data_IF_917438554910
#
_entry.id   IF_917438554910
#
_cell.length_a   1.000
_cell.length_b   1.000
_cell.length_c   1.000
_cell.angle_alpha   90.00
_cell.angle_beta   90.00
_cell.angle_gamma   90.00
#
_symmetry.space_group_name_H-M   'P 1'
#
loop_
_entity.id
_entity.type
_entity.pdbx_description
1 polymer ?
#
# COMPACT_ATOMS: atom_id res chain seq x y z
N UNK A 1 -1.19 0.02 43.80
CA UNK A 1 -1.51 -0.72 42.68
C UNK A 1 -0.64 -0.36 41.43
N UNK A 2 -0.10 -0.74 41.31
CA UNK A 2 1.20 -0.81 39.81
C UNK A 2 -0.05 -1.14 39.15
N UNK A 3 -0.37 -0.41 37.66
CA UNK A 3 -0.82 -1.12 36.27
C UNK A 3 0.32 -1.31 35.93
N UNK A 4 0.78 -2.65 35.17
CA UNK A 4 1.63 -2.97 34.65
C UNK A 4 1.30 -2.80 33.07
N UNK A 5 1.67 -1.80 32.91
CA UNK A 5 1.84 -1.16 31.68
C UNK A 5 2.01 -2.60 30.27
N UNK A 6 0.90 -3.08 29.80
CA UNK A 6 0.45 -3.71 28.95
C UNK A 6 1.94 -3.85 27.78
N UNK A 7 2.78 -4.51 26.97
CA UNK A 7 3.83 -4.30 26.77
C UNK A 7 3.19 -3.70 25.08
N UNK A 8 3.57 -2.96 24.45
CA UNK A 8 3.71 -2.70 23.47
C UNK A 8 3.97 -3.28 22.18
N UNK A 9 2.86 -3.99 21.75
CA UNK A 9 3.19 -5.06 20.33
C UNK A 9 4.05 -4.60 19.17
N UNK A 10 4.91 -5.17 18.48
CA UNK A 10 5.96 -4.97 18.28
C UNK A 10 5.09 -4.67 16.86
N UNK A 11 5.74 -3.79 16.05
CA UNK A 11 4.55 -3.21 14.57
C UNK A 11 5.21 -4.44 13.63
N UNK A 12 4.29 -4.88 12.83
CA UNK A 12 4.57 -5.99 11.89
C UNK A 12 4.87 -5.04 10.60
N UNK A 13 6.22 -5.66 9.71
CA UNK A 13 6.89 -5.30 8.76
C UNK A 13 5.59 -5.65 7.72
N UNK A 14 5.09 -4.23 6.49
CA UNK A 14 4.04 -4.37 6.18
C UNK A 14 4.39 -3.49 4.61
N UNK A 15 4.48 -3.85 3.37
CA UNK A 15 4.29 -2.78 2.60
C UNK A 15 2.79 -2.67 1.86
N UNK A 16 2.66 -1.80 0.63
CA UNK A 16 1.56 -1.50 0.01
C UNK A 16 1.90 -0.52 -1.39
N UNK A 17 1.42 -0.81 -2.29
CA UNK A 17 1.98 -0.14 -4.00
C UNK A 17 0.36 0.57 -3.96
N UNK A 18 0.59 2.07 -4.24
CA UNK A 18 -0.32 3.19 -5.35
C UNK A 18 0.19 2.50 -6.63
N UNK A 19 -0.71 1.78 -7.37
CA UNK A 19 -0.51 1.57 -8.54
C UNK A 19 -0.93 2.73 -9.25
N UNK A 20 -0.11 3.31 -10.52
CA UNK A 20 -0.52 4.22 -10.98
C UNK A 20 -0.74 4.00 -12.76
N UNK A 21 -2.11 4.94 -13.08
CA UNK A 21 -1.59 4.95 -14.74
C UNK A 21 -1.92 6.23 -15.29
N UNK A 22 -1.51 6.17 -16.74
CA UNK A 22 -2.60 7.63 -17.59
C UNK A 22 -3.72 7.35 -17.93
N UNK A 23 -4.55 8.36 -18.26
CA UNK A 23 -5.76 8.30 -18.46
C UNK A 23 -6.18 9.14 -19.26
N UNK A 24 -7.45 9.46 -20.00
CA UNK A 24 -7.64 10.43 -21.00
C UNK A 24 -8.16 11.55 -20.19
N UNK A 25 -7.84 11.32 -19.08
CA UNK A 25 -8.28 13.03 -18.61
C UNK A 25 -7.09 13.13 -16.85
N UNK A 26 -5.91 12.85 -17.77
CA UNK A 26 -4.65 12.87 -16.29
C UNK A 26 -4.49 11.45 -16.12
N UNK A 27 -4.70 11.23 -15.17
CA UNK A 27 -4.07 9.89 -14.47
C UNK A 27 -4.89 9.25 -13.10
N UNK A 28 -4.48 7.93 -12.84
CA UNK A 28 -5.55 7.55 -12.17
C UNK A 28 -4.87 6.25 -11.16
N UNK A 29 -5.56 6.31 -10.24
CA UNK A 29 -4.71 5.45 -8.90
C UNK A 29 -6.07 4.39 -8.51
N UNK A 30 -5.19 2.97 -8.43
CA UNK A 30 -6.43 1.76 -8.00
C UNK A 30 -6.31 1.55 -6.68
N UNK A 31 -7.45 1.97 -6.33
CA UNK A 31 -8.06 1.55 -4.64
C UNK A 31 -8.58 -0.01 -5.12
N UNK A 32 -8.60 -0.96 -4.17
CA UNK A 32 -9.49 -2.18 -3.64
C UNK A 32 -10.48 -2.09 -2.12
N UNK A 33 -11.71 -2.22 -2.89
CA UNK A 33 -12.53 -2.64 -1.52
C UNK A 33 -12.62 -3.68 -1.05
N UNK A 34 -11.90 -3.95 0.38
CA UNK A 34 -11.78 -4.89 1.31
C UNK A 34 -13.16 -5.55 1.30
N UNK A 35 -13.17 -7.17 1.44
CA UNK A 35 -14.41 -7.79 1.96
C UNK A 35 -14.68 -6.94 3.66
N UNK A 36 -16.69 -7.03 3.53
CA UNK A 36 -16.70 -6.50 4.59
C UNK A 36 -16.23 -6.73 6.10
N UNK A 37 -16.50 -8.35 5.84
CA UNK A 37 -15.99 -9.28 7.03
C UNK A 37 -14.35 -9.00 7.30
N UNK A 38 -13.73 -8.29 6.62
CA UNK A 38 -12.19 -8.60 7.09
C UNK A 38 -12.00 -7.87 8.38
N UNK A 39 -11.10 -8.16 9.42
CA UNK A 39 -10.88 -7.96 10.85
C UNK A 39 -10.10 -6.21 10.65
N UNK A 40 -9.64 -6.20 9.71
CA UNK A 40 -9.01 -4.34 9.58
C UNK A 40 -9.97 -4.09 8.46
N UNK A 41 -10.34 -2.58 8.70
CA UNK A 41 -11.11 -1.80 8.01
C UNK A 41 -11.82 -2.39 6.62
N UNK A 42 -12.76 -3.57 7.16
CA UNK A 42 -13.74 -3.83 6.05
C UNK A 42 -15.09 -3.04 5.70
N UNK A 43 -15.22 -3.35 4.20
CA UNK A 43 -15.68 -2.16 3.62
C UNK A 43 -14.71 -0.70 2.77
N UNK A 44 -13.80 -0.41 3.69
CA UNK A 44 -13.21 0.21 3.36
C UNK A 44 -11.85 0.21 1.88
N UNK A 45 -12.18 1.32 1.30
CA UNK A 45 -11.18 1.60 -0.06
C UNK A 45 -9.64 1.42 0.76
N UNK A 46 -8.57 0.88 0.22
CA UNK A 46 -7.82 0.63 0.71
C UNK A 46 -6.38 0.39 -0.50
N UNK A 47 -5.50 0.81 -0.77
CA UNK A 47 -4.35 0.38 -1.89
C UNK A 47 -4.26 -1.02 -1.45
N UNK A 48 -3.82 -2.01 -2.67
CA UNK A 48 -3.02 -3.06 -2.46
C UNK A 48 -2.08 -3.32 -1.87
N UNK A 49 -1.67 -4.35 -0.67
CA UNK A 49 -0.64 -4.70 0.21
C UNK A 49 -0.91 -5.34 0.81
N UNK A 50 0.25 -6.13 1.90
CA UNK A 50 0.03 -6.59 3.00
C UNK A 50 1.36 -7.05 4.05
N UNK A 51 1.21 -8.00 4.42
CA UNK A 51 2.80 -8.67 5.13
C UNK A 51 3.70 -8.82 4.61
N UNK A 52 5.09 -8.24 5.50
CA UNK A 52 5.91 -8.81 4.39
C UNK A 52 6.35 -10.22 5.12
N UNK A 53 6.61 -11.27 4.20
CA UNK A 53 6.44 -12.60 4.92
C UNK A 53 8.00 -12.98 4.80
N UNK A 54 8.42 -14.31 5.23
CA UNK A 54 9.87 -14.35 5.26
C UNK A 54 10.33 -15.08 4.05
N UNK A 55 9.65 -15.59 2.89
CA UNK A 55 9.71 -15.92 1.82
C UNK A 55 10.57 -14.64 0.94
N UNK A 56 10.05 -13.58 1.19
CA UNK A 56 10.11 -12.51 0.78
C UNK A 56 11.60 -12.11 0.37
N UNK A 57 12.48 -12.02 1.77
CA UNK A 57 13.76 -11.96 1.50
C UNK A 57 14.54 -13.02 0.87
N UNK A 58 14.44 -14.16 1.16
CA UNK A 58 14.70 -15.50 0.07
C UNK A 58 14.82 -14.73 -1.33
N UNK A 59 13.95 -14.25 -1.97
CA UNK A 59 13.59 -13.54 -3.25
C UNK A 59 14.77 -12.72 -3.60
N UNK A 60 14.75 -11.27 -2.28
CA UNK A 60 15.98 -10.63 -2.93
C UNK A 60 17.25 -10.97 -3.29
N UNK A 61 17.43 -12.30 -2.69
CA UNK A 61 19.26 -12.78 -2.80
C UNK A 61 19.47 -13.70 -3.85
N UNK A 62 18.10 -13.76 -5.13
CA UNK A 62 18.09 -14.80 -5.76
C UNK A 62 17.95 -13.81 -7.37
N UNK A 63 19.44 -13.76 -7.81
CA UNK A 63 19.82 -12.97 -8.91
C UNK A 63 18.58 -13.19 -10.10
N UNK A 64 18.30 -14.43 -10.22
CA UNK A 64 17.38 -14.48 -11.36
C UNK A 64 16.00 -13.90 -11.00
N UNK A 65 15.77 -13.95 -9.73
CA UNK A 65 13.95 -13.63 -9.87
C UNK A 65 14.04 -11.98 -9.74
N UNK A 66 15.26 -11.14 -9.04
CA UNK A 66 15.42 -10.07 -8.81
C UNK A 66 16.46 -8.90 -9.16
N UNK A 67 16.11 -8.08 -9.54
CA UNK A 67 17.02 -7.17 -9.78
C UNK A 67 17.19 -5.56 -9.16
N UNK A 68 18.04 -5.24 -9.56
CA UNK A 68 17.79 -3.91 -8.37
C UNK A 68 17.94 -3.32 -6.93
N UNK A 69 17.93 -4.47 -6.15
CA UNK A 69 17.64 -4.71 -4.75
C UNK A 69 19.33 -4.51 -3.73
N UNK A 70 20.39 -4.98 -4.68
CA UNK A 70 21.97 -4.72 -4.17
C UNK A 70 21.65 -3.15 -3.56
N UNK A 71 22.44 -3.25 -2.10
CA UNK A 71 22.44 -2.24 -1.67
C UNK A 71 21.59 -1.23 -0.78
N UNK A 72 20.08 -1.79 -0.80
CA UNK A 72 18.73 -1.77 -0.21
C UNK A 72 19.10 -2.24 1.41
N UNK A 73 18.74 -1.40 2.21
CA UNK A 73 17.83 -1.99 3.50
C UNK A 73 17.33 -2.74 3.26
N UNK A 74 18.16 -4.15 3.91
CA UNK A 74 17.01 -5.13 3.78
C UNK A 74 15.52 -5.68 3.95
N UNK A 75 15.21 -4.61 4.91
CA UNK A 75 13.93 -4.54 5.44
C UNK A 75 12.80 -3.33 4.51
N UNK A 76 13.64 -2.87 3.49
CA UNK A 76 12.89 -2.69 2.28
C UNK A 76 13.15 -3.36 1.26
N UNK A 77 14.29 -3.84 0.78
CA UNK A 77 13.78 -4.77 -0.23
C UNK A 77 13.32 -5.67 -0.19
N UNK A 78 13.30 -6.44 1.25
CA UNK A 78 11.80 -7.46 1.40
C UNK A 78 10.51 -6.84 0.91
N UNK A 79 10.44 -5.50 2.20
CA UNK A 79 8.97 -4.69 1.60
C UNK A 79 8.81 -4.60 0.37
N UNK A 80 9.45 -4.20 -0.99
CA UNK A 80 9.27 -4.24 -2.27
C UNK A 80 8.85 -5.58 -2.72
N UNK A 81 9.58 -6.45 -2.27
CA UNK A 81 8.78 -7.77 -2.61
C UNK A 81 7.49 -8.30 -2.48
N UNK A 82 7.25 -7.97 -1.24
CA UNK A 82 6.04 -8.08 -0.45
C UNK A 82 5.07 -7.14 -1.38
N UNK A 83 5.34 -5.77 -1.76
CA UNK A 83 4.59 -5.12 -2.35
C UNK A 83 3.89 -5.69 -3.35
N UNK A 84 5.24 -6.19 -3.98
CA UNK A 84 4.91 -6.92 -5.25
C UNK A 84 3.53 -8.19 -5.28
N UNK A 85 4.22 -9.24 -4.62
CA UNK A 85 3.54 -10.14 -4.19
C UNK A 85 2.12 -10.13 -4.00
N UNK A 86 1.77 -8.86 -2.94
CA UNK A 86 0.59 -8.50 -2.33
C UNK A 86 -0.60 -8.04 -3.64
N UNK A 87 0.12 -7.61 -4.47
CA UNK A 87 -0.29 -6.70 -5.25
C UNK A 87 -1.02 -7.55 -7.04
N UNK A 88 -0.27 -8.60 -6.87
CA UNK A 88 -0.42 -9.92 -7.68
C UNK A 88 -1.62 -10.54 -6.73
N UNK A 89 -1.40 -10.91 -5.58
CA UNK A 89 -2.54 -12.20 -4.88
C UNK A 89 -4.06 -11.02 -5.22
N UNK A 90 -3.70 -9.66 -4.66
CA UNK A 90 -5.12 -9.33 -4.52
C UNK A 90 -5.84 -8.38 -5.83
N UNK A 91 -4.89 -7.75 -6.98
CA UNK A 91 -5.69 -7.57 -7.83
C UNK A 91 -4.96 -7.83 -9.25
N UNK A 92 -4.28 -9.39 -9.33
CA UNK A 92 -3.97 -9.82 -10.64
C UNK A 92 -3.59 -9.17 -11.18
N UNK A 93 -2.03 -7.98 -10.68
CA UNK A 93 -1.71 -7.01 -11.72
C UNK A 93 -0.06 -7.52 -11.28
N UNK A 94 1.02 -7.40 -12.22
CA UNK A 94 2.29 -8.18 -11.71
C UNK A 94 3.37 -6.87 -12.36
N UNK A 95 3.48 -6.37 -11.36
CA UNK A 95 5.03 -5.25 -10.75
C UNK A 95 6.10 -5.69 -11.07
N UNK A 96 6.60 -5.96 -12.23
CA UNK A 96 7.74 -6.50 -12.81
C UNK A 96 8.39 -6.51 -13.74
N UNK A 97 9.23 -7.27 -14.32
CA UNK A 97 9.44 -6.68 -15.87
C UNK A 97 8.86 -6.87 -16.83
N UNK A 98 8.66 -6.26 -18.20
CA UNK A 98 7.97 -6.11 -19.75
C UNK A 98 7.44 -7.41 -19.78
N UNK A 99 8.05 -8.45 -19.83
CA UNK A 99 8.06 -10.30 -20.05
C UNK A 99 6.66 -10.60 -19.25
N UNK A 100 6.07 -9.87 -18.29
CA UNK A 100 4.98 -10.66 -17.59
C UNK A 100 3.15 -10.28 -18.16
N UNK A 101 4.21 -9.16 -19.34
CA UNK A 101 2.52 -8.89 -19.76
C UNK A 101 1.34 -9.87 -20.84
N UNK A 102 2.25 -11.22 -20.97
CA UNK A 102 1.83 -12.28 -21.72
C UNK A 102 1.76 -13.21 -20.77
N UNK A 103 1.86 -13.40 -19.38
CA UNK A 103 2.43 -14.30 -18.89
C UNK A 103 0.71 -15.21 -18.80
N UNK A 104 1.17 -16.80 -19.09
CA UNK A 104 -0.24 -17.36 -19.67
C UNK A 104 -0.75 -17.93 -18.08
N UNK A 105 -2.01 -18.27 -17.82
CA UNK A 105 -2.33 -18.35 -16.82
C UNK A 105 -2.32 -17.77 -15.31
N UNK A 106 -2.36 -16.29 -15.69
CA UNK A 106 -2.15 -15.40 -14.45
C UNK A 106 -3.05 -15.70 -13.10
N UNK A 107 -4.38 -15.79 -13.89
CA UNK A 107 -5.84 -16.19 -12.78
C UNK A 107 -5.73 -17.57 -12.32
N UNK A 108 -5.19 -18.48 -12.64
CA UNK A 108 -4.58 -19.50 -11.97
C UNK A 108 -3.30 -19.50 -10.69
N UNK A 109 -2.28 -18.75 -11.61
CA UNK A 109 -1.00 -18.30 -10.03
C UNK A 109 -2.18 -17.73 -9.48
N UNK A 110 -3.17 -16.79 -9.14
CA UNK A 110 -3.30 -15.63 -8.30
C UNK A 110 -4.57 -16.62 -7.36
N UNK A 111 -5.21 -17.50 -7.87
CA UNK A 111 -5.79 -18.41 -7.19
C UNK A 111 -4.94 -19.20 -6.50
N UNK A 112 -4.37 -19.66 -6.40
CA UNK A 112 -2.99 -20.57 -6.06
C UNK A 112 -2.07 -20.29 -4.77
N UNK A 113 -1.79 -18.91 -4.95
CA UNK A 113 -1.22 -18.30 -4.29
C UNK A 113 -1.87 -17.90 -3.19
N UNK A 114 -2.99 -17.26 -3.37
CA UNK A 114 -4.07 -17.19 -2.25
C UNK A 114 -4.76 -18.33 -1.31
N UNK A 115 -5.19 -19.21 -1.91
CA UNK A 115 -5.11 -20.81 -1.60
C UNK A 115 -4.15 -21.31 -0.90
N UNK A 116 -3.06 -20.78 -0.86
CA UNK A 116 -1.21 -21.26 -0.33
C UNK A 116 -0.76 -22.64 -0.93
N UNK A 117 -1.15 -22.69 -1.75
CA UNK A 117 -0.85 -24.27 -2.62
C UNK A 117 0.32 -23.89 -3.49
N UNK A 118 0.58 -22.40 -3.61
CA UNK A 118 1.94 -22.05 -4.37
C UNK A 118 2.70 -20.83 -3.39
N UNK A 119 4.13 -20.74 -4.02
CA UNK A 119 5.10 -19.93 -3.60
C UNK A 119 5.14 -18.61 -4.93
N UNK A 120 5.41 -17.66 -4.15
CA UNK A 120 5.56 -16.45 -4.96
C UNK A 120 6.66 -16.81 -5.58
N UNK A 121 7.70 -17.26 -5.25
CA UNK A 121 8.95 -17.58 -6.05
C UNK A 121 8.95 -18.51 -7.12
N UNK A 122 8.15 -19.80 -6.64
CA UNK A 122 7.72 -20.74 -7.97
C UNK A 122 6.69 -20.04 -9.44
N UNK A 123 6.13 -19.14 -8.94
CA UNK A 123 5.14 -18.57 -9.90
C UNK A 123 6.26 -17.37 -10.76
N UNK A 124 7.39 -16.57 -10.05
CA UNK A 124 8.49 -15.95 -10.46
C UNK A 124 9.46 -16.81 -11.84
N UNK A 125 9.59 -17.90 -11.29
CA UNK A 125 10.68 -18.64 -12.06
C UNK A 125 9.73 -19.66 -12.89
N UNK A 126 8.62 -19.84 -12.82
CA UNK A 126 7.67 -20.40 -13.86
C UNK A 126 6.93 -19.29 -15.33
N UNK A 127 6.71 -18.28 -14.48
CA UNK A 127 6.71 -17.24 -15.68
C UNK A 127 7.49 -16.79 -16.26
N UNK A 128 8.76 -16.64 -15.50
CA UNK A 128 9.77 -15.88 -16.19
C UNK A 128 9.66 -14.31 -15.84
N UNK A 129 8.63 -13.99 -14.73
CA UNK A 129 9.13 -12.82 -14.24
C UNK A 129 10.15 -12.16 -13.47
N UNK A 130 10.94 -11.04 -13.70
CA UNK A 130 12.12 -10.45 -12.67
C UNK A 130 11.53 -9.21 -12.08
N UNK A 131 11.37 -9.29 -10.91
CA UNK A 131 11.29 -8.49 -9.51
C UNK A 131 12.34 -7.20 -10.19
N UNK A 132 11.85 -5.73 -10.35
CA UNK A 132 12.47 -4.52 -10.38
C UNK A 132 12.76 -3.76 -9.32
N UNK A 133 13.78 -3.48 -8.75
CA UNK A 133 13.10 -2.54 -7.33
C UNK A 133 13.43 -0.98 -7.72
N UNK A 134 13.41 -0.96 -8.94
CA UNK A 134 13.55 0.30 -9.50
C UNK A 134 12.04 0.83 -10.37
N UNK A 135 11.19 0.10 -10.59
CA UNK A 135 9.35 -0.13 -10.54
C UNK A 135 9.18 0.55 -9.45
N UNK A 136 9.34 0.27 -8.23
CA UNK A 136 8.32 0.45 -7.09
C UNK A 136 9.14 1.78 -5.61
N UNK A 137 9.15 2.71 -6.31
CA UNK A 137 9.49 4.20 -5.79
C UNK A 137 8.80 4.14 -4.84
N UNK A 138 9.89 4.43 -3.59
CA UNK A 138 9.56 4.83 -2.08
C UNK A 138 8.88 6.23 -1.66
N UNK A 139 7.69 6.23 -1.29
CA UNK A 139 6.80 7.28 -1.07
C UNK A 139 6.35 7.67 0.27
N UNK A 140 5.54 6.79 0.75
CA UNK A 140 5.58 6.77 2.51
C UNK A 140 5.56 5.93 3.78
N UNK A 141 6.36 6.13 4.34
CA UNK A 141 6.20 5.01 5.95
C UNK A 141 5.09 5.39 6.91
N UNK A 142 4.51 4.59 7.30
CA UNK A 142 3.62 4.88 8.28
C UNK A 142 3.53 3.76 9.05
N UNK A 143 3.68 4.09 10.68
CA UNK A 143 3.39 3.24 11.67
C UNK A 143 1.95 3.98 12.66
N UNK A 144 1.29 2.89 13.12
CA UNK A 144 0.39 3.40 14.08
C UNK A 144 1.11 3.82 15.44
N UNK A 145 0.28 4.94 16.05
CA UNK A 145 0.21 5.23 17.33
C UNK A 145 0.85 3.89 18.41
N UNK A 146 1.67 4.33 18.54
CA UNK A 146 2.54 3.20 20.25
C UNK A 146 0.92 2.98 21.37
N UNK A 147 0.44 4.20 21.09
CA UNK A 147 -1.24 3.89 22.26
C UNK A 147 -2.27 3.75 21.60
N UNK A 148 -2.30 3.51 20.43
CA UNK A 148 -3.45 3.20 19.13
C UNK A 148 -4.00 1.71 19.81
N UNK A 149 -5.80 1.66 20.63
CA UNK A 149 -6.48 0.59 20.93
C UNK A 149 -6.74 -0.34 19.79
N UNK A 150 -5.61 -0.78 18.51
CA UNK A 150 -5.46 -1.67 17.67
C UNK A 150 -4.66 -2.95 17.84
N UNK A 151 -5.37 -4.27 17.49
CA UNK A 151 -4.99 -5.39 18.27
C UNK A 151 -3.78 -5.72 17.11
N UNK A 152 -3.80 -5.33 16.20
CA UNK A 152 -2.35 -5.58 15.06
C UNK A 152 -1.72 -4.21 14.67
N UNK A 153 -0.71 -3.59 14.95
CA UNK A 153 0.25 -2.44 14.34
C UNK A 153 1.16 -3.08 13.10
N UNK A 154 1.03 -2.44 12.14
CA UNK A 154 1.86 -2.41 10.68
C UNK A 154 2.55 -1.22 10.81
N UNK A 155 3.90 -1.96 10.46
CA UNK A 155 4.82 -0.93 9.87
C UNK A 155 5.29 -0.90 8.68
N UNK A 156 4.26 -0.29 7.57
CA UNK A 156 3.72 -0.04 6.52
C UNK A 156 4.47 1.10 5.43
N UNK A 157 5.28 -0.01 4.58
CA UNK A 157 5.94 0.65 3.93
C UNK A 157 5.08 1.04 2.21
N UNK A 158 5.31 2.18 1.61
CA UNK A 158 3.93 2.65 0.84
C UNK A 158 5.29 2.87 -0.63
N UNK A 159 4.82 2.00 -1.86
CA UNK A 159 5.37 2.55 -3.10
C UNK A 159 4.46 3.26 -4.15
N UNK A 160 5.13 3.86 -5.05
CA UNK A 160 4.32 3.82 -6.93
C UNK A 160 5.06 3.14 -7.48
N UNK A 161 3.82 2.57 -7.97
CA UNK A 161 4.25 1.58 -9.47
C UNK A 161 3.37 2.17 -10.58
N UNK A 162 4.02 2.87 -11.71
CA UNK A 162 3.75 3.41 -12.84
C UNK A 162 3.28 2.17 -13.68
N UNK A 163 1.87 1.67 -14.04
CA UNK A 163 1.57 0.71 -14.92
C UNK A 163 1.81 1.65 -16.67
N UNK A 164 1.29 0.25 -17.51
CA UNK A 164 1.06 0.53 -18.52
C UNK A 164 -0.59 1.38 -18.94
N UNK A 165 -0.81 2.34 -19.50
CA UNK A 165 -2.22 2.62 -19.95
C UNK A 165 -3.30 1.87 -19.81
N UNK A 166 -4.37 1.36 -19.69
CA UNK A 166 -5.28 0.85 -19.93
C UNK A 166 -4.84 -0.91 -19.12
N UNK A 167 -3.92 -0.93 -18.04
CA UNK A 167 -3.92 -1.81 -17.09
C UNK A 167 -5.15 -2.33 -16.27
N UNK A 168 -5.53 -3.30 -16.34
CA UNK A 168 -6.59 -3.99 -15.66
C UNK A 168 -6.60 -4.62 -14.37
N UNK A 169 -7.03 -4.37 -13.22
CA UNK A 169 -7.43 -5.25 -12.66
C UNK A 169 -8.34 -6.76 -12.18
N UNK A 170 -8.20 -7.48 -11.99
CA UNK A 170 -8.81 -8.46 -11.50
C UNK A 170 -8.47 -9.14 -10.02
N UNK A 171 -9.97 -8.70 -8.98
CA UNK A 171 -9.73 -9.12 -7.60
C UNK A 171 -10.06 -10.54 -7.10
N UNK A 172 -9.64 -10.79 -6.50
CA UNK A 172 -9.76 -12.22 -5.88
C UNK A 172 -10.59 -12.77 -5.51
N UNK A 173 -11.50 -11.81 -5.07
CA UNK A 173 -12.59 -12.04 -4.85
C UNK A 173 -13.13 -12.52 -3.51
N UNK A 174 -11.89 -12.46 -2.56
CA UNK A 174 -11.77 -12.99 -1.07
C UNK A 174 -11.66 -12.29 -0.20
N UNK A 175 -10.10 -11.18 -0.53
CA UNK A 175 -9.34 -10.05 0.78
C UNK A 175 -10.29 -8.80 -0.30
N UNK A 176 -10.27 -8.79 -1.46
CA UNK A 176 -10.70 -7.95 -2.40
C UNK A 176 -11.83 -8.23 -3.57
N UNK A 177 -12.61 -6.89 -2.35
CA UNK A 177 -14.05 -7.97 -4.15
C UNK A 177 -13.99 -6.69 -5.36
N UNK A 178 -13.68 -5.27 -4.70
CA UNK A 178 -13.83 -4.31 -5.94
C UNK A 178 -12.97 -4.13 -6.53
N UNK A 179 -12.10 -3.89 -7.61
CA UNK A 179 -11.10 -2.92 -7.89
C UNK A 179 -11.68 -1.63 -8.85
N UNK A 180 -11.37 -0.35 -8.25
CA UNK A 180 -11.80 0.89 -8.71
C UNK A 180 -10.46 2.13 -8.97
N UNK A 181 -10.20 2.19 -10.55
CA UNK A 181 -9.50 3.25 -11.05
C UNK A 181 -9.95 4.60 -11.03
N UNK A 182 -9.49 5.62 -10.59
CA UNK A 182 -10.19 6.54 -10.20
C UNK A 182 -9.09 7.61 -9.55
N UNK A 183 -9.18 9.19 -9.67
CA UNK A 183 -8.03 10.00 -9.85
C UNK A 183 -8.30 10.15 -7.70
N UNK A 184 -7.14 10.47 -7.55
CA UNK A 184 -7.05 11.04 -6.02
C UNK A 184 -8.36 12.25 -5.84
N UNK A 185 -8.91 12.71 -6.40
CA UNK A 185 -9.82 14.00 -5.68
C UNK A 185 -10.93 13.07 -6.02
N UNK A 186 -11.55 12.65 -7.30
CA UNK A 186 -12.61 12.21 -6.74
C UNK A 186 -12.75 11.01 -5.93
N UNK A 187 -11.81 10.33 -5.56
CA UNK A 187 -12.10 9.35 -4.17
C UNK A 187 -12.04 9.78 -2.92
N UNK A 188 -11.06 11.15 -2.67
CA UNK A 188 -11.71 11.78 -1.46
C UNK A 188 -12.92 12.52 -1.33
N UNK A 189 -13.63 13.15 -2.61
CA UNK A 189 -14.75 13.50 -2.66
C UNK A 189 -15.79 12.38 -2.57
N UNK A 190 -15.68 11.13 -3.06
CA UNK A 190 -16.84 10.21 -2.45
C UNK A 190 -16.66 9.66 -1.07
N UNK A 191 -15.62 10.13 -0.40
CA UNK A 191 -15.53 9.28 1.08
C UNK A 191 -15.73 10.64 1.83
N UNK A 192 -15.65 11.78 1.29
CA UNK A 192 -16.54 13.10 2.25
C UNK A 192 -18.43 13.09 1.97
N UNK A 193 -18.49 12.69 0.83
CA UNK A 193 -20.18 12.18 1.08
C UNK A 193 -20.37 11.30 1.41
N UNK A 194 -19.59 10.44 2.02
CA UNK A 194 -19.98 9.08 2.96
C UNK A 194 -20.07 7.96 2.09
N UNK A 195 -19.39 7.55 0.50
CA UNK A 195 -20.42 7.12 -0.28
C UNK A 195 -19.27 5.55 -0.57
N UNK A 196 -18.17 6.12 0.36
CA UNK A 196 -16.87 4.79 0.86
C UNK A 196 -16.21 5.30 1.65
N UNK A 197 -15.15 4.20 2.77
CA UNK A 197 -14.78 4.45 3.64
C UNK A 197 -12.97 4.53 3.29
N UNK A 198 -12.43 5.36 4.29
CA UNK A 198 -11.20 5.61 3.95
C UNK A 198 -10.43 5.71 5.48
N UNK A 199 -9.40 4.32 5.22
CA UNK A 199 -8.42 4.93 6.81
C UNK A 199 -8.09 5.94 6.44
N UNK A 200 -7.53 6.34 7.62
CA UNK A 200 -6.53 7.26 7.61
C UNK A 200 -5.34 7.51 7.27
N UNK A 201 -4.56 6.69 6.79
CA UNK A 201 -2.99 6.63 6.03
C UNK A 201 -3.09 6.85 4.48
N UNK A 202 -4.48 6.02 4.26
CA UNK A 202 -5.04 6.24 3.36
C UNK A 202 -5.42 7.54 2.50
N UNK A 203 -6.80 8.15 3.69
CA UNK A 203 -6.83 9.26 3.17
C UNK A 203 -5.58 10.63 2.89
N UNK A 204 -4.77 10.21 3.71
CA UNK A 204 -3.32 11.31 4.01
C UNK A 204 -2.80 11.12 2.58
N UNK A 205 -2.84 9.82 1.99
CA UNK A 205 -1.86 9.65 1.03
C UNK A 205 -2.93 10.06 -0.26
N UNK A 206 -4.16 9.80 -0.25
CA UNK A 206 -4.79 10.61 -1.55
C UNK A 206 -5.00 12.25 -1.44
N UNK A 207 -4.72 13.08 -0.21
CA UNK A 207 -4.47 14.06 -0.38
C UNK A 207 -3.38 14.89 -0.68
N UNK A 208 -2.05 13.72 -0.25
CA UNK A 208 -0.79 14.49 -0.52
C UNK A 208 -1.11 14.00 -2.39
N UNK A 209 -1.61 12.86 -2.95
CA UNK A 209 -1.65 12.67 -4.01
C UNK A 209 -2.58 13.56 -5.05
N UNK A 210 -3.07 13.89 -4.39
CA UNK A 210 -4.11 15.13 -5.22
C UNK A 210 -3.30 16.16 -5.41
N UNK A 211 -2.17 16.55 -4.79
CA UNK A 211 -1.58 17.94 -5.11
C UNK A 211 -0.89 18.11 -6.69
N UNK A 212 -1.05 17.11 -7.44
CA UNK A 212 -0.23 16.66 -8.65
C UNK A 212 -0.86 16.82 -9.68
N UNK A 213 -1.01 17.70 -10.84
CA UNK A 213 -1.69 17.78 -12.09
C UNK A 213 -1.38 16.34 -12.40
N UNK A 214 -0.09 16.17 -12.62
CA UNK A 214 0.19 14.88 -13.85
C UNK A 214 1.19 13.79 -13.20
N UNK A 215 1.25 12.67 -13.79
CA UNK A 215 2.18 11.69 -13.51
C UNK A 215 3.64 11.83 -13.16
N UNK A 216 4.32 13.01 -13.84
CA UNK A 216 6.02 13.35 -14.24
C UNK A 216 5.75 13.81 -13.08
N UNK A 217 4.87 15.16 -12.65
CA UNK A 217 5.09 15.44 -11.83
C UNK A 217 4.99 15.22 -10.07
N UNK A 218 4.12 14.18 -10.62
CA UNK A 218 4.20 13.64 -8.89
C UNK A 218 5.45 12.64 -8.67
N UNK A 219 6.28 11.47 -9.67
CA UNK A 219 7.25 10.54 -9.41
C UNK A 219 8.61 11.98 -9.59
N UNK A 220 8.88 12.46 -10.48
CA UNK A 220 9.79 13.87 -9.86
C UNK A 220 9.85 13.96 -8.64
N UNK A 221 8.48 14.88 -8.29
CA UNK A 221 8.72 15.15 -6.43
C UNK A 221 8.75 14.40 -5.38
N UNK A 222 8.46 13.03 -5.94
CA UNK A 222 8.67 11.58 -4.80
C UNK A 222 10.33 11.13 -4.90
N UNK A 223 10.68 11.42 -6.32
CA UNK A 223 12.11 11.07 -6.39
C UNK A 223 12.98 12.09 -5.57
N UNK A 224 12.35 12.94 -5.60
CA UNK A 224 13.71 14.67 -4.74
C UNK A 224 13.51 14.52 -3.41
N UNK A 225 12.76 13.98 -2.98
CA UNK A 225 12.49 13.56 -1.79
C UNK A 225 12.90 12.38 -0.64
N UNK A 226 13.47 12.33 0.36
CA UNK A 226 13.47 11.07 1.45
C UNK A 226 12.22 10.75 1.91
N UNK A 227 11.42 9.84 2.17
CA UNK A 227 10.75 9.06 3.21
C UNK A 227 10.97 9.21 4.44
N UNK A 228 9.76 9.81 5.02
CA UNK A 228 9.84 9.89 6.44
C UNK A 228 9.17 9.23 6.94
N UNK A 229 9.68 8.49 8.39
CA UNK A 229 8.80 7.62 9.04
C UNK A 229 7.47 8.42 10.13
N UNK A 230 6.36 8.30 9.54
CA UNK A 230 5.19 8.96 9.89
C UNK A 230 4.71 7.98 11.37
N UNK A 231 4.54 8.66 12.52
CA UNK A 231 4.18 7.71 13.59
C UNK A 231 3.25 9.15 14.04
N UNK A 232 1.69 9.03 13.81
CA UNK A 232 0.92 10.15 14.32
C UNK A 232 0.64 9.64 15.85
N UNK A 233 0.37 10.68 16.29
CA UNK A 233 0.21 11.17 17.81
C UNK A 233 -1.72 11.49 18.01
N UNK A 234 -2.08 11.16 18.95
CA UNK A 234 -2.88 11.30 19.80
C UNK A 234 -2.63 12.72 20.60
N UNK A 235 -3.29 13.95 20.19
CA UNK A 235 -3.08 15.22 20.90
C UNK A 235 -4.63 15.14 21.68
N UNK A 236 -4.50 15.80 23.22
CA UNK A 236 -5.85 16.74 23.74
C UNK A 236 -5.55 18.13 23.23
N UNK A 237 -6.98 18.47 22.86
CA UNK A 237 -7.26 20.11 22.38
C UNK A 237 -8.46 20.48 23.21
N UNK A 238 -8.14 20.69 24.35
CA UNK A 238 -9.51 21.37 25.08
C UNK A 238 -10.69 20.29 24.89
N UNK A 239 -10.01 19.14 25.58
CA UNK A 239 -10.86 18.12 25.73
C UNK A 239 -11.30 17.41 24.46
N UNK A 240 -11.21 17.55 23.22
CA UNK A 240 -11.25 17.32 22.55
C UNK A 240 -9.80 16.41 21.79
N UNK A 241 -9.91 15.11 21.48
CA UNK A 241 -8.76 13.92 20.82
C UNK A 241 -8.79 14.61 19.50
N UNK A 242 -7.28 14.38 19.03
CA UNK A 242 -6.80 14.89 17.60
C UNK A 242 -5.37 14.17 17.42
N UNK A 243 -5.89 13.05 15.76
CA UNK A 243 -4.71 12.82 15.66
C UNK A 243 -3.91 13.35 14.96
N UNK A 244 -3.00 13.50 14.75
CA UNK A 244 -1.68 14.38 14.36
C UNK A 244 -0.60 13.73 13.77
N UNK A 245 0.14 14.68 12.57
CA UNK A 245 1.23 14.14 12.14
C UNK A 245 2.20 15.00 11.77
N UNK A 246 3.25 14.71 11.94
CA UNK A 246 4.92 15.85 12.07
C UNK A 246 4.91 16.52 10.81
N UNK A 247 4.50 17.98 11.02
CA UNK A 247 4.59 19.31 9.69
C UNK A 247 5.57 18.89 9.64
N UNK A 248 5.60 19.22 7.58
CA UNK A 248 6.73 19.41 7.00
C UNK A 248 6.94 17.69 6.16
N UNK A 249 6.06 16.90 6.42
CA UNK A 249 6.16 15.70 5.74
C UNK A 249 5.34 15.69 4.16
N UNK A 250 4.86 16.61 3.63
CA UNK A 250 4.22 17.17 2.83
C UNK A 250 3.18 16.67 2.06
N UNK A 251 2.66 16.33 3.80
CA UNK A 251 0.91 16.64 3.67
C UNK A 251 0.65 17.55 3.96
N UNK A 252 -0.88 18.12 2.88
CA UNK A 252 -1.46 18.85 3.06
C UNK A 252 -2.19 19.17 4.25
N UNK A 253 -3.01 17.94 5.02
CA UNK A 253 -3.61 17.98 6.28
C UNK A 253 -2.58 17.02 7.22
N UNK A 254 -2.87 18.02 8.44
CA UNK A 254 -1.60 17.33 9.11
C UNK A 254 -2.39 16.80 10.79
N UNK A 255 -3.51 16.97 10.74
CA UNK A 255 -4.57 16.68 11.48
C UNK A 255 -5.87 16.54 11.75
N UNK A 256 -6.51 15.53 12.37
CA UNK A 256 -7.63 15.15 12.20
C UNK A 256 -8.55 15.01 13.36
N UNK A 257 -10.04 15.55 13.45
CA UNK A 257 -10.21 15.00 14.80
C UNK A 257 -10.19 13.24 15.47
N UNK A 258 -10.14 12.82 16.33
CA UNK A 258 -10.20 11.43 16.29
C UNK A 258 -11.01 10.67 16.20
N UNK A 259 -12.80 11.27 16.58
CA UNK A 259 -14.01 11.00 16.33
C UNK A 259 -14.56 11.12 14.51
N UNK A 260 -13.91 11.86 13.95
CA UNK A 260 -13.87 11.85 12.73
C UNK A 260 -13.41 10.72 12.04
N UNK A 261 -11.81 10.86 11.99
CA UNK A 261 -11.53 9.25 12.04
C UNK A 261 -12.12 7.96 12.23
N UNK A 262 -12.76 7.58 13.35
CA UNK A 262 -13.44 6.42 13.65
C UNK A 262 -14.77 5.96 13.16
N UNK A 263 -14.87 7.22 12.25
CA UNK A 263 -16.03 7.22 11.62
C UNK A 263 -15.83 6.60 9.94
N UNK A 264 -14.59 6.26 9.31
CA UNK A 264 -14.30 5.65 8.22
C UNK A 264 -14.15 4.17 8.34
#
# INVERSE_FOLDING_TARGET
MTTEATPISAAIAAATVVLLRDASQGWELLLLERHANTAFAGGAMVFPGGRVDPGDAAIVVEAALASGFAGLDPIDASARVAAARETFEEAGIVVGSASATGAVGLADWQARLNAGTAEWGDFLRATGVRLDAALLLPFAHWVPPAAAPIARRFDTRFYLARLPAGAAATPDGGEAVTAHWTTPAAALARADAGEIGLVFPTRRNLERLAQYATLDALLAATRARAVVRIQPAIVDRGGAAWLTIPQGCDYPVTEERLDAVRRE
#
